data_IF_442211220368
#
_entry.id   IF_442211220368
#
_cell.length_a   1.000
_cell.length_b   1.000
_cell.length_c   1.000
_cell.angle_alpha   90.00
_cell.angle_beta   90.00
_cell.angle_gamma   90.00
#
_symmetry.space_group_name_H-M   'P 1'
#
loop_
_entity.id
_entity.type
_entity.pdbx_description
1 polymer ?
#
# COMPACT_ATOMS: atom_id res chain seq x y z
N UNK A 1 -50.57 -65.04 -58.57
CA UNK A 1 -50.61 -63.91 -58.64
C UNK A 1 -50.22 -62.80 -57.54
N UNK A 2 -49.59 -61.83 -58.27
CA UNK A 2 -49.98 -60.43 -58.39
C UNK A 2 -49.76 -59.38 -57.26
N UNK A 3 -48.84 -58.26 -57.29
CA UNK A 3 -48.56 -56.89 -57.24
C UNK A 3 -49.21 -56.50 -55.85
N UNK A 4 -48.03 -55.69 -55.54
CA UNK A 4 -48.02 -54.49 -55.08
C UNK A 4 -48.26 -53.67 -53.36
N UNK A 5 -47.40 -53.01 -52.86
CA UNK A 5 -47.47 -51.81 -51.88
C UNK A 5 -48.32 -52.22 -50.72
N UNK A 6 -47.70 -51.66 -49.60
CA UNK A 6 -47.55 -50.21 -49.18
C UNK A 6 -46.53 -50.29 -47.68
N UNK A 7 -45.54 -49.62 -48.07
CA UNK A 7 -44.67 -48.59 -47.03
C UNK A 7 -45.06 -48.71 -45.08
N UNK A 8 -44.58 -49.16 -44.39
CA UNK A 8 -44.17 -48.07 -43.33
C UNK A 8 -43.08 -48.67 -42.06
N UNK A 9 -42.03 -47.68 -42.62
CA UNK A 9 -40.95 -47.90 -41.39
C UNK A 9 -41.36 -47.26 -40.16
N UNK A 10 -40.95 -48.32 -39.60
CA UNK A 10 -40.40 -47.49 -37.73
C UNK A 10 -40.11 -48.71 -37.07
N UNK A 11 -38.52 -48.06 -36.32
CA UNK A 11 -38.04 -48.77 -35.03
C UNK A 11 -36.99 -49.58 -34.69
N UNK A 12 -35.90 -49.14 -34.23
CA UNK A 12 -34.73 -50.22 -33.60
C UNK A 12 -33.93 -50.32 -34.28
N UNK A 13 -32.58 -50.49 -33.41
CA UNK A 13 -31.03 -50.55 -33.56
C UNK A 13 -30.16 -50.27 -34.16
N UNK A 14 -29.66 -49.34 -34.10
CA UNK A 14 -28.67 -49.42 -33.16
C UNK A 14 -27.14 -50.76 -33.09
N UNK A 15 -26.34 -49.89 -34.12
CA UNK A 15 -24.62 -50.04 -33.47
C UNK A 15 -23.75 -49.55 -34.98
N UNK A 16 -23.37 -48.44 -34.66
CA UNK A 16 -22.35 -48.27 -35.87
C UNK A 16 -22.04 -46.63 -35.87
N UNK A 17 -21.98 -45.77 -34.55
CA UNK A 17 -21.40 -44.46 -34.66
C UNK A 17 -20.27 -44.27 -33.51
N UNK A 18 -19.30 -44.95 -33.37
CA UNK A 18 -18.23 -43.99 -32.78
C UNK A 18 -18.12 -42.87 -32.80
N UNK A 19 -18.83 -41.65 -32.55
CA UNK A 19 -17.94 -40.95 -32.12
C UNK A 19 -17.67 -40.13 -30.87
N UNK A 20 -15.88 -40.65 -30.47
CA UNK A 20 -15.73 -39.67 -29.83
C UNK A 20 -15.88 -38.55 -29.09
N UNK A 21 -16.59 -38.79 -28.25
CA UNK A 21 -17.02 -37.07 -27.52
C UNK A 21 -15.09 -37.13 -26.81
N UNK A 22 -14.49 -36.63 -27.14
CA UNK A 22 -13.21 -35.87 -26.58
C UNK A 22 -13.72 -34.86 -25.97
N UNK A 23 -14.42 -35.32 -24.67
CA UNK A 23 -13.95 -34.02 -24.04
C UNK A 23 -12.61 -33.43 -23.83
N UNK A 24 -12.72 -32.30 -24.80
CA UNK A 24 -11.36 -31.41 -24.91
C UNK A 24 -11.91 -30.47 -24.34
N UNK A 25 -12.19 -30.33 -22.64
CA UNK A 25 -11.80 -30.00 -21.47
C UNK A 25 -10.11 -29.55 -21.40
N UNK A 26 -10.09 -28.75 -21.88
CA UNK A 26 -8.42 -28.08 -22.23
C UNK A 26 -8.61 -27.75 -21.01
N UNK A 27 -8.20 -28.05 -20.34
CA UNK A 27 -7.74 -27.33 -18.41
C UNK A 27 -6.98 -25.87 -18.94
N UNK A 28 -8.29 -24.80 -18.49
CA UNK A 28 -7.77 -23.26 -18.72
C UNK A 28 -6.48 -23.36 -18.14
N UNK A 29 -4.74 -23.52 -18.62
CA UNK A 29 -4.04 -22.89 -17.99
C UNK A 29 -3.68 -21.37 -17.91
N UNK A 30 -3.75 -20.79 -16.75
CA UNK A 30 -4.01 -19.04 -17.09
C UNK A 30 -3.68 -18.64 -15.45
N UNK A 31 -2.99 -17.58 -15.60
CA UNK A 31 -3.02 -16.60 -14.26
C UNK A 31 -4.23 -14.97 -14.03
N UNK A 32 -4.67 -15.36 -12.80
CA UNK A 32 -5.20 -14.04 -12.87
C UNK A 32 -5.22 -13.30 -11.41
N UNK A 33 -5.60 -12.10 -11.57
CA UNK A 33 -5.45 -11.01 -10.62
C UNK A 33 -6.01 -11.66 -9.40
N UNK A 34 -5.73 -11.26 -7.81
CA UNK A 34 -6.25 -11.91 -6.54
C UNK A 34 -6.95 -10.21 -6.33
N UNK A 35 -8.05 -10.33 -6.47
CA UNK A 35 -8.96 -9.07 -5.65
C UNK A 35 -9.37 -9.37 -3.68
N UNK A 36 -9.28 -8.83 -2.84
CA UNK A 36 -10.16 -9.04 -1.92
C UNK A 36 -11.31 -9.48 -1.95
N UNK A 37 -12.18 -8.78 -3.08
CA UNK A 37 -13.87 -8.75 -3.23
C UNK A 37 -14.01 -9.32 -3.98
N UNK A 38 -13.00 -9.94 -5.39
CA UNK A 38 -13.97 -10.89 -6.50
C UNK A 38 -12.60 -11.29 -6.98
N UNK A 39 -12.52 -13.17 -6.75
CA UNK A 39 -11.11 -13.46 -7.80
C UNK A 39 -12.38 -13.57 -9.27
N UNK A 40 -11.73 -12.88 -10.11
CA UNK A 40 -11.67 -13.24 -11.18
C UNK A 40 -11.45 -14.40 -11.95
N UNK A 41 -12.08 -15.42 -12.95
CA UNK A 41 -11.64 -16.14 -13.58
C UNK A 41 -11.22 -16.04 -14.60
N UNK A 42 -10.81 -15.08 -14.82
CA UNK A 42 -10.33 -14.25 -16.37
C UNK A 42 -8.63 -14.11 -16.26
N UNK A 43 -8.52 -14.71 -17.09
CA UNK A 43 -6.99 -14.41 -17.68
C UNK A 43 -6.60 -13.22 -17.84
N UNK A 44 -5.76 -13.02 -17.44
CA UNK A 44 -4.38 -11.53 -17.30
C UNK A 44 -3.39 -11.93 -18.38
N UNK A 45 -3.06 -10.62 -18.69
CA UNK A 45 -1.77 -10.53 -19.61
C UNK A 45 -0.81 -9.87 -19.06
N UNK A 46 -0.80 -9.22 -17.71
CA UNK A 46 -0.12 -8.26 -17.35
C UNK A 46 -0.72 -8.11 -15.32
N UNK A 47 -0.07 -7.59 -14.84
CA UNK A 47 -0.38 -7.23 -13.57
C UNK A 47 0.62 -6.06 -13.11
N UNK A 48 0.22 -4.73 -12.22
CA UNK A 48 0.91 -4.02 -11.67
C UNK A 48 0.84 -4.12 -10.16
N UNK A 49 2.72 -3.69 -9.91
CA UNK A 49 2.80 -4.11 -7.99
C UNK A 49 3.51 -2.88 -7.49
N UNK A 50 3.27 -2.63 -6.23
CA UNK A 50 3.88 -0.90 -5.77
C UNK A 50 4.94 -1.75 -5.30
N UNK A 51 5.64 -1.19 -5.45
CA UNK A 51 7.17 -0.94 -4.53
C UNK A 51 7.65 -1.27 -3.34
N UNK A 52 6.35 -0.98 -2.47
CA UNK A 52 6.75 -1.06 -1.04
C UNK A 52 6.36 -2.21 -0.68
N UNK A 53 5.09 -2.87 -1.27
CA UNK A 53 4.41 -3.94 -1.13
C UNK A 53 4.85 -5.53 -1.67
N UNK A 54 4.57 -5.28 -3.23
CA UNK A 54 4.39 -6.15 -4.07
C UNK A 54 3.27 -6.31 -4.56
N UNK A 55 2.97 -7.46 -4.87
CA UNK A 55 1.50 -8.30 -5.05
C UNK A 55 1.46 -9.75 -5.23
N UNK A 56 0.41 -10.04 -6.17
CA UNK A 56 0.36 -11.55 -5.98
C UNK A 56 -0.96 -11.80 -7.16
N UNK A 57 -0.60 -13.04 -8.04
CA UNK A 57 -1.39 -13.44 -8.82
C UNK A 57 -1.95 -14.82 -8.57
N UNK A 58 -3.27 -15.30 -8.80
CA UNK A 58 -3.81 -16.77 -8.87
C UNK A 58 -3.07 -17.95 -9.83
N UNK A 59 -3.36 -18.80 -9.67
CA UNK A 59 -3.00 -19.71 -11.18
C UNK A 59 -4.35 -20.73 -11.16
N UNK A 60 -4.88 -21.13 -12.33
CA UNK A 60 -5.98 -21.15 -12.45
C UNK A 60 -5.67 -22.80 -13.45
N UNK A 61 -6.64 -23.88 -13.72
CA UNK A 61 -6.11 -24.95 -14.89
C UNK A 61 -4.64 -25.45 -14.44
N UNK A 62 -4.01 -26.24 -15.15
CA UNK A 62 -3.21 -27.22 -15.34
C UNK A 62 -2.79 -28.18 -14.40
N UNK A 63 -1.66 -28.94 -13.98
CA UNK A 63 -0.89 -29.60 -13.54
C UNK A 63 -0.27 -29.46 -12.02
N UNK A 64 -0.39 -29.17 -10.78
CA UNK A 64 0.74 -28.96 -9.92
C UNK A 64 1.57 -30.24 -9.09
N UNK A 65 2.95 -29.99 -9.49
CA UNK A 65 3.23 -28.69 -8.54
C UNK A 65 3.49 -27.93 -9.67
N UNK A 66 3.91 -26.11 -9.59
CA UNK A 66 4.02 -25.13 -10.57
C UNK A 66 5.07 -24.62 -10.36
N UNK A 67 5.77 -24.11 -10.77
CA UNK A 67 7.09 -23.12 -10.54
C UNK A 67 6.56 -21.86 -11.47
N UNK A 68 7.88 -20.95 -10.74
CA UNK A 68 7.83 -19.61 -11.42
C UNK A 68 8.96 -18.50 -11.32
N UNK A 69 9.07 -18.34 -12.65
CA UNK A 69 9.98 -17.34 -12.80
C UNK A 69 10.36 -15.78 -13.08
N UNK A 70 11.35 -14.92 -12.42
CA UNK A 70 10.71 -13.45 -13.35
C UNK A 70 12.46 -13.33 -13.98
N UNK A 71 11.39 -13.11 -15.06
CA UNK A 71 13.01 -12.43 -16.13
C UNK A 71 14.24 -11.81 -15.88
N UNK A 72 14.00 -10.85 -15.11
CA UNK A 72 14.78 -10.26 -14.67
C UNK A 72 14.45 -9.73 -13.02
N UNK A 73 15.91 -10.66 -12.33
CA UNK A 73 15.21 -10.71 -10.59
C UNK A 73 15.56 -9.10 -10.39
N UNK A 74 16.56 -8.70 -10.58
CA UNK A 74 16.85 -6.67 -10.44
C UNK A 74 15.51 -6.16 -10.35
N UNK A 75 14.31 -6.73 -11.42
CA UNK A 75 12.53 -5.95 -10.87
C UNK A 75 12.19 -6.42 -9.95
N UNK A 76 12.10 -7.61 -9.76
CA UNK A 76 11.19 -8.32 -8.85
C UNK A 76 11.44 -9.92 -8.53
N UNK A 77 11.14 -10.49 -7.41
CA UNK A 77 11.72 -11.63 -7.67
C UNK A 77 10.13 -12.52 -7.35
N UNK A 78 9.77 -14.00 -7.07
CA UNK A 78 8.91 -14.62 -7.04
C UNK A 78 8.92 -15.86 -6.47
N UNK A 79 7.64 -16.26 -5.38
CA UNK A 79 7.47 -17.55 -4.98
C UNK A 79 6.38 -17.97 -5.23
N UNK A 80 6.20 -19.35 -5.51
CA UNK A 80 4.94 -20.28 -5.68
C UNK A 80 4.80 -20.68 -4.36
N UNK A 81 3.09 -20.39 -4.21
CA UNK A 81 2.62 -20.84 -2.83
C UNK A 81 1.66 -21.80 -3.22
N UNK A 82 1.16 -22.58 -3.42
CA UNK A 82 0.49 -23.69 -3.95
C UNK A 82 -0.20 -23.31 -5.14
N UNK A 83 -1.60 -22.90 -5.01
CA UNK A 83 -2.07 -22.39 -6.44
C UNK A 83 -1.89 -20.46 -6.84
N UNK A 84 -0.83 -20.47 -5.97
CA UNK A 84 -0.56 -18.25 -5.80
C UNK A 84 0.94 -18.23 -6.15
N UNK A 85 1.26 -17.26 -6.85
CA UNK A 85 2.36 -16.77 -7.15
C UNK A 85 2.44 -15.32 -6.41
N UNK A 86 3.32 -15.37 -5.60
CA UNK A 86 3.86 -13.87 -4.73
C UNK A 86 4.86 -13.61 -5.16
N UNK A 87 4.59 -12.36 -5.68
CA UNK A 87 5.75 -11.12 -6.67
C UNK A 87 6.52 -10.22 -5.62
N UNK A 88 7.27 -10.63 -5.17
CA UNK A 88 8.10 -9.07 -4.47
C UNK A 88 8.73 -8.01 -5.29
N UNK A 89 8.28 -6.96 -4.89
CA UNK A 89 8.90 -6.24 -5.92
C UNK A 89 10.48 -5.50 -5.09
N UNK A 90 11.33 -5.37 -7.02
CA UNK A 90 13.08 -4.92 -5.99
C UNK A 90 13.00 -3.47 -6.25
N UNK A 91 13.06 -3.21 -6.93
CA UNK A 91 12.92 -1.48 -8.26
C UNK A 91 11.90 -1.37 -9.22
N UNK A 92 12.20 -0.43 -9.42
CA UNK A 92 10.67 0.24 -10.09
C UNK A 92 11.20 -0.28 -11.95
N UNK A 93 9.96 -0.45 -12.42
CA UNK A 93 10.20 -1.53 -13.61
C UNK A 93 9.53 -2.34 -14.33
N UNK A 94 10.06 -2.87 -15.74
CA UNK A 94 9.16 -3.93 -16.06
C UNK A 94 9.64 -4.87 -16.90
N UNK A 95 9.20 -6.35 -16.14
CA UNK A 95 9.72 -7.52 -16.43
C UNK A 95 8.23 -8.77 -16.90
N UNK A 96 8.86 -9.75 -16.81
CA UNK A 96 7.93 -10.65 -16.53
C UNK A 96 7.87 -12.18 -16.40
N UNK A 97 6.44 -11.95 -15.66
CA UNK A 97 6.49 -13.22 -14.66
C UNK A 97 6.48 -14.76 -16.12
N UNK A 98 6.89 -15.67 -15.64
CA UNK A 98 6.47 -17.35 -16.26
C UNK A 98 6.65 -18.07 -15.17
N UNK A 99 5.21 -18.85 -15.26
CA UNK A 99 4.73 -19.61 -14.95
C UNK A 99 4.25 -21.13 -15.57
N UNK A 100 4.75 -22.76 -15.00
CA UNK A 100 5.18 -23.36 -15.72
C UNK A 100 4.26 -24.50 -14.69
N UNK A 101 3.80 -24.84 -15.55
CA UNK A 101 2.94 -26.71 -14.35
C UNK A 101 3.46 -27.82 -14.76
N UNK A 102 3.39 -28.86 -13.66
CA UNK A 102 4.37 -30.34 -13.87
C UNK A 102 4.26 -30.83 -15.50
N UNK A 103 3.21 -30.92 -15.91
CA UNK A 103 3.38 -31.27 -17.83
C UNK A 103 4.49 -30.89 -18.74
N UNK A 104 4.77 -29.77 -18.84
CA UNK A 104 5.10 -28.34 -18.92
C UNK A 104 4.57 -26.99 -19.91
N UNK A 105 3.29 -27.03 -19.79
CA UNK A 105 2.30 -25.57 -19.99
C UNK A 105 3.17 -24.51 -19.25
N UNK A 106 3.16 -23.58 -20.44
CA UNK A 106 3.95 -22.13 -19.57
C UNK A 106 2.67 -21.43 -20.21
N UNK A 107 2.80 -20.07 -19.18
CA UNK A 107 1.79 -18.93 -19.13
C UNK A 107 3.03 -17.72 -18.94
N UNK A 108 3.01 -16.86 -19.79
CA UNK A 108 3.88 -15.58 -19.61
C UNK A 108 3.00 -14.34 -19.27
N UNK A 109 3.49 -13.58 -17.93
CA UNK A 109 2.57 -12.03 -17.85
C UNK A 109 3.32 -11.20 -17.79
N UNK A 110 2.97 -9.68 -18.38
CA UNK A 110 4.06 -8.93 -17.38
C UNK A 110 3.66 -8.91 -16.62
N UNK A 111 4.83 -7.77 -15.80
CA UNK A 111 4.90 -7.52 -14.38
C UNK A 111 5.60 -6.01 -14.10
N UNK A 112 4.92 -4.78 -13.79
CA UNK A 112 5.11 -4.06 -14.16
C UNK A 112 5.59 -3.11 -12.29
N UNK A 113 6.27 -2.46 -12.13
CA UNK A 113 6.62 -2.48 -10.30
C UNK A 113 6.52 -0.55 -10.65
N UNK A 114 5.55 -0.35 -9.90
CA UNK A 114 5.77 1.44 -10.10
C UNK A 114 5.51 2.04 -8.30
N UNK A 115 5.47 3.01 -8.49
CA UNK A 115 5.69 3.74 -7.45
C UNK A 115 4.55 3.58 -6.45
N UNK A 116 4.52 3.61 -5.42
CA UNK A 116 3.49 4.00 -4.10
C UNK A 116 3.67 5.35 -3.68
N UNK A 117 1.98 5.77 -3.91
CA UNK A 117 1.62 7.18 -2.84
C UNK A 117 1.11 6.67 -1.91
N UNK A 118 1.17 7.66 -0.97
CA UNK A 118 0.66 8.07 0.66
C UNK A 118 0.35 9.18 0.71
N UNK A 119 -0.61 9.76 1.13
CA UNK A 119 -1.08 11.18 1.54
C UNK A 119 -1.90 11.29 2.95
N UNK A 120 -1.14 12.20 3.87
CA UNK A 120 -1.75 12.62 4.66
C UNK A 120 -2.74 13.74 4.47
N UNK A 121 -4.01 13.98 5.06
CA UNK A 121 -4.42 15.37 4.96
C UNK A 121 -4.62 15.72 6.47
N UNK A 122 -4.34 17.16 6.84
CA UNK A 122 -4.24 17.39 8.25
C UNK A 122 -5.68 18.56 8.08
N UNK A 123 -5.93 17.79 9.66
CA UNK A 123 -7.37 18.93 9.57
C UNK A 123 -7.35 19.98 11.11
N UNK A 124 -6.47 19.41 11.74
CA UNK A 124 -5.95 20.16 12.86
C UNK A 124 -4.66 20.07 13.54
N UNK A 125 -4.07 21.29 13.97
CA UNK A 125 -2.62 20.88 14.58
C UNK A 125 -2.77 21.34 15.96
N UNK A 126 -2.29 20.24 17.06
CA UNK A 126 -2.32 20.81 18.25
C UNK A 126 -0.58 20.85 18.78
N UNK A 127 -0.45 21.35 20.15
CA UNK A 127 0.68 21.08 20.62
C UNK A 127 1.12 19.82 21.87
N UNK A 128 1.86 19.01 22.17
CA UNK A 128 1.63 18.11 23.13
C UNK A 128 3.06 18.38 24.15
N UNK A 129 2.85 18.76 25.40
CA UNK A 129 4.11 19.36 25.92
C UNK A 129 4.06 18.17 27.33
N UNK A 130 5.34 17.82 27.70
CA UNK A 130 5.72 17.50 28.63
C UNK A 130 6.95 18.15 29.37
N UNK A 131 6.98 17.96 31.13
CA UNK A 131 7.97 18.25 31.23
C UNK A 131 7.38 18.55 32.61
N UNK A 132 8.96 18.35 33.81
CA UNK A 132 8.69 18.68 35.21
C UNK A 132 7.70 19.93 35.46
N UNK A 133 7.93 20.89 35.04
CA UNK A 133 7.14 22.11 35.25
C UNK A 133 5.88 22.67 34.17
N UNK A 134 5.40 21.47 33.47
CA UNK A 134 3.94 21.45 33.00
C UNK A 134 3.23 21.20 33.88
N UNK A 135 2.35 22.87 34.14
CA UNK A 135 1.36 22.55 35.52
C UNK A 135 0.80 24.44 35.04
N UNK A 136 -0.19 24.45 35.68
CA UNK A 136 -1.13 25.45 35.56
C UNK A 136 -0.42 26.85 36.18
N UNK A 137 0.63 27.02 37.13
CA UNK A 137 1.17 27.71 37.52
C UNK A 137 2.43 28.33 36.65
N UNK A 138 2.55 28.18 35.21
CA UNK A 138 3.09 28.32 34.30
C UNK A 138 2.57 28.61 32.91
N UNK A 139 1.43 28.53 33.37
CA UNK A 139 -0.08 28.80 32.27
C UNK A 139 0.35 29.78 31.27
N UNK A 140 0.68 30.90 31.44
CA UNK A 140 1.32 31.55 30.58
C UNK A 140 2.57 31.12 29.67
N UNK A 141 3.62 31.13 29.94
CA UNK A 141 4.05 29.85 29.43
C UNK A 141 4.17 29.45 28.50
N UNK A 142 3.82 27.88 28.78
CA UNK A 142 2.82 27.13 28.11
C UNK A 142 2.03 27.91 26.68
N UNK A 143 1.25 28.45 27.15
CA UNK A 143 0.42 29.47 26.24
C UNK A 143 1.43 29.92 24.89
N UNK A 144 2.76 30.45 25.21
CA UNK A 144 3.74 30.94 24.50
C UNK A 144 4.27 30.11 23.66
N UNK A 145 4.57 29.20 24.40
CA UNK A 145 5.07 28.07 23.98
C UNK A 145 4.67 27.26 22.79
N UNK A 146 3.11 26.92 23.45
CA UNK A 146 2.26 26.49 21.65
C UNK A 146 2.62 27.60 20.80
N UNK A 147 1.83 28.46 20.96
CA UNK A 147 1.54 29.75 20.02
C UNK A 147 3.22 29.73 19.07
N UNK A 148 3.96 29.65 19.74
CA UNK A 148 5.67 29.65 18.80
C UNK A 148 5.41 28.38 18.11
N UNK A 149 5.26 27.10 18.73
CA UNK A 149 5.54 25.91 18.17
C UNK A 149 4.37 25.91 17.22
N UNK A 150 3.34 26.20 17.29
CA UNK A 150 2.25 25.83 15.75
C UNK A 150 2.82 27.65 14.95
N UNK A 151 3.24 28.63 15.03
CA UNK A 151 3.75 29.94 14.38
C UNK A 151 5.06 28.69 12.95
N UNK A 152 6.06 28.50 14.32
CA UNK A 152 6.89 27.34 13.46
C UNK A 152 6.46 26.51 12.81
N UNK A 153 5.52 25.73 12.61
CA UNK A 153 5.06 24.47 11.89
C UNK A 153 4.80 25.15 10.78
N UNK A 154 4.81 24.26 9.67
CA UNK A 154 4.72 24.43 8.16
C UNK A 154 3.34 23.86 7.92
N UNK A 155 3.43 22.25 8.48
CA UNK A 155 1.42 22.00 7.94
C UNK A 155 0.50 22.51 9.18
N UNK A 156 -0.33 22.96 8.15
CA UNK A 156 -1.47 23.80 9.33
C UNK A 156 -3.06 23.13 8.82
N UNK A 157 -3.75 23.72 9.65
CA UNK A 157 -5.14 22.87 9.20
C UNK A 157 -5.40 23.16 7.27
N UNK A 158 -5.73 21.96 7.05
CA UNK A 158 -6.29 21.60 5.56
C UNK A 158 -5.28 21.15 4.73
N UNK A 159 -3.61 21.98 5.25
CA UNK A 159 -2.54 21.42 4.57
C UNK A 159 -2.58 19.45 4.20
N UNK A 160 -1.32 19.08 3.40
CA UNK A 160 -1.23 18.02 3.73
C UNK A 160 -0.06 17.47 2.97
N UNK A 161 0.68 16.18 3.35
CA UNK A 161 1.86 15.78 2.98
C UNK A 161 1.50 14.27 2.02
N UNK A 162 1.91 14.41 0.87
CA UNK A 162 2.34 13.34 0.27
C UNK A 162 3.78 12.72 0.14
N UNK A 163 3.81 11.63 0.45
CA UNK A 163 4.82 10.49 -0.21
C UNK A 163 4.94 9.46 -0.98
N UNK A 164 5.99 9.51 -2.49
CA UNK A 164 6.07 9.38 -3.22
C UNK A 164 7.41 8.35 -3.54
N UNK A 165 7.09 6.70 -2.78
CA UNK A 165 7.93 5.96 -2.70
C UNK A 165 8.14 5.34 -4.59
N UNK A 166 9.69 5.97 -4.15
CA UNK A 166 10.55 5.08 -5.66
C UNK A 166 10.95 4.08 -5.19
N UNK A 167 11.33 3.79 -4.08
CA UNK A 167 11.98 2.36 -3.16
C UNK A 167 11.01 2.00 -2.07
N UNK A 168 11.71 0.79 -1.38
CA UNK A 168 10.51 0.90 -0.69
C UNK A 168 10.77 1.48 0.95
N UNK A 169 12.09 1.99 1.47
CA UNK A 169 11.95 2.93 1.99
C UNK A 169 12.67 3.99 1.92
N UNK A 170 12.18 5.27 0.61
CA UNK A 170 12.52 6.38 0.75
C UNK A 170 11.54 6.93 -1.17
N UNK A 171 11.88 7.80 -1.25
CA UNK A 171 11.37 9.13 -2.24
C UNK A 171 11.67 9.73 -2.57
N UNK A 172 10.25 10.61 -2.75
CA UNK A 172 9.93 11.90 -2.73
C UNK A 172 8.73 12.41 -1.58
N UNK A 173 9.04 13.55 -1.12
CA UNK A 173 8.25 14.01 -0.43
C UNK A 173 7.87 15.29 -0.47
N UNK A 174 6.72 15.35 -0.86
CA UNK A 174 5.59 16.83 -1.34
C UNK A 174 4.44 17.25 -0.41
N UNK A 175 4.90 18.67 0.48
CA UNK A 175 4.28 19.04 2.10
C UNK A 175 3.55 20.36 1.08
N UNK A 176 2.23 20.81 1.27
CA UNK A 176 1.58 22.11 1.27
C UNK A 176 1.36 22.31 2.45
N UNK A 177 1.08 23.38 2.93
CA UNK A 177 1.03 24.01 4.07
C UNK A 177 -0.13 24.46 4.78
N UNK A 178 -0.96 24.40 3.55
CA UNK A 178 -2.84 24.77 3.88
C UNK A 178 -3.67 24.51 2.24
N UNK A 179 -4.46 24.16 2.02
CA UNK A 179 -5.03 24.11 1.27
C UNK A 179 -5.83 25.75 0.62
N UNK A 180 -4.66 26.89 0.05
CA UNK A 180 -5.63 28.07 0.04
C UNK A 180 -4.58 28.64 -1.30
N UNK A 181 -4.90 29.61 -2.26
CA UNK A 181 -4.25 29.39 -3.43
C UNK A 181 -2.72 30.60 -3.13
N UNK A 182 -1.40 30.13 -3.78
CA UNK A 182 -0.23 30.45 -3.42
C UNK A 182 0.06 30.22 -1.78
N UNK A 183 -0.35 29.30 -1.40
CA UNK A 183 0.01 28.43 -0.05
C UNK A 183 1.57 27.89 -0.87
N UNK A 184 3.41 28.34 0.03
CA UNK A 184 3.83 27.63 -0.50
C UNK A 184 4.37 25.89 -0.46
N UNK A 185 5.06 25.63 -1.03
CA UNK A 185 4.97 24.13 -1.42
C UNK A 185 6.86 23.62 -1.09
N UNK A 186 6.59 22.83 -0.34
CA UNK A 186 7.87 22.36 -0.12
C UNK A 186 7.85 20.87 -0.81
N UNK A 187 9.03 20.74 -1.31
CA UNK A 187 9.18 18.91 -2.18
C UNK A 187 11.07 18.79 -1.39
N UNK A 188 11.20 17.61 -0.70
CA UNK A 188 12.54 16.97 -0.45
C UNK A 188 12.47 15.25 -0.75
N UNK A 189 13.60 15.00 -0.91
CA UNK A 189 13.58 13.16 -0.19
C UNK A 189 13.51 13.05 1.10
N UNK A 190 12.61 12.14 1.30
CA UNK A 190 12.49 11.63 2.73
C UNK A 190 13.59 10.04 2.03
N UNK A 191 14.22 9.57 3.43
CA UNK A 191 14.28 8.33 4.03
C UNK A 191 13.07 7.73 4.93
N UNK A 192 12.64 6.55 5.10
CA UNK A 192 12.09 6.04 5.90
C UNK A 192 12.58 4.89 6.54
N UNK A 193 12.35 4.99 7.80
CA UNK A 193 13.38 4.29 8.90
C UNK A 193 12.49 3.97 10.41
N UNK A 194 12.71 3.04 10.50
CA UNK A 194 11.88 2.18 11.64
C UNK A 194 12.92 2.64 13.00
N UNK A 195 12.39 3.52 13.97
CA UNK A 195 12.27 3.82 15.32
C UNK A 195 11.60 3.30 16.38
N UNK A 196 12.18 2.93 17.15
CA UNK A 196 11.85 2.55 18.58
C UNK A 196 11.56 4.13 19.83
N UNK A 197 10.71 4.49 20.04
CA UNK A 197 10.15 5.34 20.73
C UNK A 197 9.45 4.64 22.18
N UNK A 198 10.10 4.89 23.03
CA UNK A 198 9.89 3.70 24.45
C UNK A 198 9.47 1.70 24.11
N UNK A 199 8.19 1.39 23.98
CA UNK A 199 7.99 -0.30 24.23
C UNK A 199 7.19 -0.14 22.27
N UNK A 200 6.90 1.30 21.65
CA UNK A 200 6.79 1.30 20.19
C UNK A 200 7.66 1.46 19.28
N UNK A 201 7.52 0.28 18.33
CA UNK A 201 8.36 1.07 16.96
C UNK A 201 7.07 1.83 15.87
N UNK A 202 8.20 2.62 15.32
CA UNK A 202 7.17 3.08 14.22
C UNK A 202 7.88 3.15 13.23
N UNK A 203 7.13 4.31 12.23
CA UNK A 203 7.83 4.19 10.85
C UNK A 203 8.05 5.96 10.60
N UNK A 204 9.17 6.40 10.94
CA UNK A 204 9.93 7.07 11.22
C UNK A 204 10.08 7.86 9.21
N UNK A 205 10.06 9.27 8.95
CA UNK A 205 10.31 9.79 7.89
C UNK A 205 11.50 10.76 8.16
N UNK A 206 12.46 10.67 7.60
CA UNK A 206 13.72 11.92 8.00
C UNK A 206 13.45 12.66 6.25
N UNK A 207 13.69 13.99 6.52
CA UNK A 207 13.20 14.92 5.80
C UNK A 207 14.15 15.91 5.73
N UNK A 208 15.08 16.55 4.41
CA UNK A 208 15.65 17.66 5.13
C UNK A 208 15.20 18.47 4.20
N UNK A 209 14.65 19.85 4.79
CA UNK A 209 14.50 21.13 3.99
C UNK A 209 14.52 22.09 5.38
N UNK A 210 14.15 23.42 4.70
CA UNK A 210 14.92 24.35 5.63
C UNK A 210 15.80 24.65 6.58
N UNK A 211 17.24 24.01 5.94
CA UNK A 211 18.77 23.53 6.87
C UNK A 211 18.35 22.96 7.61
N UNK A 212 17.19 22.15 7.70
CA UNK A 212 16.87 21.16 9.02
C UNK A 212 16.76 19.72 8.59
N UNK A 213 16.78 19.02 9.13
CA UNK A 213 16.20 17.22 9.63
C UNK A 213 15.06 16.93 10.22
N UNK A 214 13.94 17.56 9.29
CA UNK A 214 12.57 17.08 9.90
C UNK A 214 12.53 15.77 10.22
N UNK A 215 11.39 15.57 11.18
CA UNK A 215 11.35 13.50 11.72
C UNK A 215 9.87 13.82 11.73
N UNK A 216 9.14 12.92 11.34
CA UNK A 216 7.78 12.80 10.69
C UNK A 216 7.86 10.95 11.69
N UNK A 217 6.66 11.05 11.96
CA UNK A 217 6.10 9.62 12.58
C UNK A 217 4.71 9.36 12.29
N UNK A 218 3.86 8.90 11.85
CA UNK A 218 2.56 8.25 11.56
C UNK A 218 2.49 7.25 13.08
N UNK A 219 1.12 7.84 13.52
CA UNK A 219 1.03 7.04 14.97
C UNK A 219 -1.04 6.85 14.98
N UNK A 220 -1.53 5.68 15.33
CA UNK A 220 -3.04 5.98 15.42
C UNK A 220 -3.14 6.97 16.93
N UNK A 221 -4.36 7.09 16.64
CA UNK A 221 -5.21 8.49 17.65
C UNK A 221 -4.97 7.56 19.21
N UNK A 222 -4.94 8.77 19.90
CA UNK A 222 -4.68 7.88 21.19
C UNK A 222 -6.22 7.43 21.98
N UNK A 223 -6.98 7.63 21.65
CA UNK A 223 -8.57 6.80 21.67
C UNK A 223 -9.20 6.24 20.04
N UNK A 224 -9.17 5.21 20.14
CA UNK A 224 -9.67 4.57 19.22
C UNK A 224 -11.11 4.46 19.20
N UNK A 225 -11.93 5.30 18.12
CA UNK A 225 -13.03 5.27 18.04
C UNK A 225 -13.84 3.86 17.46
N UNK A 226 -15.03 3.62 18.63
CA UNK A 226 -15.21 2.21 18.03
C UNK A 226 -15.43 2.16 16.74
N UNK A 227 -15.00 0.65 16.85
CA UNK A 227 -14.73 -0.12 15.26
C UNK A 227 -16.20 0.03 14.36
N UNK A 228 -16.45 0.86 13.65
CA UNK A 228 -17.31 0.19 12.55
C UNK A 228 -15.83 0.18 11.11
N UNK A 229 -16.29 -1.53 10.52
CA UNK A 229 -15.45 -1.21 9.06
C UNK A 229 -16.08 -0.31 8.30
N UNK A 230 -15.02 1.04 8.35
CA UNK A 230 -15.57 1.87 7.62
C UNK A 230 -14.50 2.11 6.08
N UNK A 231 -14.35 1.79 5.06
CA UNK A 231 -13.64 2.15 4.03
C UNK A 231 -13.39 3.70 3.86
N UNK A 232 -13.78 4.16 4.95
CA UNK A 232 -12.97 5.57 5.09
C UNK A 232 -11.66 5.93 5.05
N UNK A 233 -10.69 7.03 5.17
CA UNK A 233 -9.84 7.49 5.20
C UNK A 233 -8.87 6.91 6.87
N UNK A 234 -8.43 6.42 7.08
CA UNK A 234 -7.90 5.99 8.52
C UNK A 234 -7.60 7.00 9.34
N UNK A 235 -7.99 7.52 10.49
CA UNK A 235 -7.95 8.45 11.59
C UNK A 235 -6.51 7.92 11.94
N UNK A 236 -5.37 9.19 11.41
CA UNK A 236 -3.90 9.18 12.18
C UNK A 236 -3.36 10.47 12.14
N UNK A 237 -2.39 10.30 12.80
CA UNK A 237 -1.92 11.30 13.73
C UNK A 237 -0.34 11.68 12.74
N UNK A 238 0.15 12.66 12.02
CA UNK A 238 1.28 12.76 11.88
C UNK A 238 1.96 13.70 12.83
N UNK A 239 3.09 13.31 13.39
CA UNK A 239 3.72 13.71 14.67
C UNK A 239 5.00 14.55 14.62
N UNK A 240 5.85 15.44 14.68
CA UNK A 240 7.23 15.57 14.71
C UNK A 240 7.58 16.17 16.04
N UNK A 241 8.71 15.68 16.46
CA UNK A 241 9.17 15.80 17.77
C UNK A 241 9.97 17.10 17.48
N UNK A 242 10.03 18.27 18.32
CA UNK A 242 10.30 19.40 18.10
C UNK A 242 11.47 19.59 19.40
N UNK A 243 11.36 19.11 20.71
CA UNK A 243 11.76 19.18 21.95
C UNK A 243 13.29 19.69 21.68
N UNK A 244 14.04 19.38 21.14
CA UNK A 244 15.51 19.90 21.19
C UNK A 244 15.58 21.18 20.38
N UNK A 245 14.37 21.89 20.03
CA UNK A 245 14.22 23.19 19.33
C UNK A 245 13.87 24.14 20.21
N UNK A 246 13.10 23.82 21.11
CA UNK A 246 12.95 24.53 22.58
C UNK A 246 12.86 24.56 23.93
N UNK A 247 13.68 23.24 24.60
CA UNK A 247 14.00 23.06 25.00
C UNK A 247 15.09 23.94 26.05
N UNK A 248 15.92 24.65 25.04
CA UNK A 248 16.75 25.89 25.74
C UNK A 248 16.27 27.11 26.49
N UNK A 249 15.08 27.11 25.09
CA UNK A 249 14.72 28.57 25.33
C UNK A 249 13.58 28.76 26.47
N UNK A 250 13.02 27.35 26.83
CA UNK A 250 11.75 27.21 28.01
C UNK A 250 12.90 26.34 29.15
N UNK A 251 13.82 26.72 29.48
CA UNK A 251 14.57 25.65 30.35
C UNK A 251 14.23 26.00 31.70
N UNK A 252 13.03 26.92 32.32
CA UNK A 252 12.17 26.53 33.34
C UNK A 252 11.35 25.35 33.57
N UNK A 253 10.72 25.26 32.46
CA UNK A 253 9.47 24.30 32.44
C UNK A 253 10.16 22.51 32.51
N UNK A 254 11.40 22.34 32.06
CA UNK A 254 11.81 21.40 32.43
C UNK A 254 11.50 20.16 31.56
N UNK A 255 11.46 21.10 29.89
CA UNK A 255 10.95 20.18 29.25
C UNK A 255 11.36 18.96 28.73
N UNK A 256 10.62 17.64 28.60
CA UNK A 256 10.90 16.56 28.56
C UNK A 256 10.86 15.77 26.80
N UNK A 257 9.64 16.50 26.68
CA UNK A 257 9.01 16.35 25.36
C UNK A 257 8.15 17.19 24.85
N UNK A 258 8.27 17.90 23.62
CA UNK A 258 7.68 18.99 22.85
C UNK A 258 7.11 18.25 21.27
N UNK A 259 5.97 18.23 21.20
CA UNK A 259 5.28 17.39 20.13
C UNK A 259 4.22 18.29 19.72
N UNK A 260 4.93 18.43 17.94
CA UNK A 260 3.58 19.11 17.16
C UNK A 260 3.27 17.34 16.74
N UNK A 261 1.46 17.85 16.77
CA UNK A 261 0.88 16.59 16.50
C UNK A 261 -0.44 17.22 15.75
N UNK A 262 -0.20 16.80 13.98
CA UNK A 262 -1.45 16.75 13.09
C UNK A 262 -2.06 16.09 12.96
N UNK A 263 -3.36 16.33 13.28
CA UNK A 263 -4.59 15.30 13.36
C UNK A 263 -5.33 15.16 11.92
N UNK A 264 -5.60 14.10 11.13
CA UNK A 264 -5.58 14.06 9.82
C UNK A 264 -5.90 12.94 9.37
N UNK A 265 -5.87 12.59 8.00
CA UNK A 265 -6.39 10.74 7.44
C UNK A 265 -5.62 10.44 6.76
N UNK A 266 -5.15 9.24 6.38
CA UNK A 266 -4.13 8.94 5.59
C UNK A 266 -5.08 8.15 4.52
N UNK A 267 -4.10 8.11 3.21
CA UNK A 267 -4.99 7.40 2.18
C UNK A 267 -3.74 6.75 1.47
N UNK A 268 -3.88 6.23 0.96
CA UNK A 268 -3.01 5.10 -0.03
C UNK A 268 -2.89 5.10 -1.66
#
# INVERSE_FOLDING_TARGET
>A
MKTKHVITILMVIISGLGIVSCDDDNERFFLYQIDEVVFPDQAISSTAINIVGGGSVGITGGKAPYTAEIEDEQIATVKVDEDRVRISSVKLGTTSLIVKDADGLTVKIGVKVVEFVQRFMSNAVYVKIEGENVNDANKETLEELEAQVIADGFLKATGYVRFVYNTKDGGEMTLLAENTAGAKIITAPFEKVIKRIGEKSYSAFLVNYEDRTHEFYLTAPERPEPDTRSLGPMPCWLVEDVTEIYKAQYSELGLTSVRRVCIGSLSR
#
